data_IF_960245691023
#
_entry.id   IF_960245691023
#
_cell.length_a   1.000
_cell.length_b   1.000
_cell.length_c   1.000
_cell.angle_alpha   90.00
_cell.angle_beta   90.00
_cell.angle_gamma   90.00
#
_symmetry.space_group_name_H-M   'P 1'
#
loop_
_entity.id
_entity.type
_entity.pdbx_description
1 polymer ?
#
# COMPACT_ATOMS: atom_id res chain seq x y z
N UNK A 1 51.85 42.69 43.39
CA UNK A 1 50.41 42.08 43.31
C UNK A 1 49.60 41.86 42.23
N UNK A 2 48.81 40.62 42.10
CA UNK A 2 47.73 40.16 41.67
C UNK A 2 47.70 39.56 40.00
N UNK A 3 48.57 38.37 39.86
CA UNK A 3 47.35 37.26 39.29
C UNK A 3 46.55 38.05 38.90
N UNK A 4 46.56 38.13 37.24
CA UNK A 4 45.61 38.33 36.22
C UNK A 4 44.85 36.86 36.08
N UNK A 5 43.89 36.63 37.01
CA UNK A 5 42.96 35.48 36.66
C UNK A 5 42.71 34.86 35.62
N UNK A 6 43.03 33.34 35.68
CA UNK A 6 43.12 31.83 34.69
C UNK A 6 41.94 31.93 34.63
N UNK A 7 40.94 32.89 35.36
CA UNK A 7 39.26 32.29 34.48
C UNK A 7 39.12 32.67 33.34
N UNK A 8 39.88 33.90 32.53
CA UNK A 8 39.36 34.02 31.31
C UNK A 8 39.17 33.06 30.33
N UNK A 9 40.40 32.18 30.49
CA UNK A 9 40.99 31.31 29.59
C UNK A 9 39.39 29.48 29.35
N UNK A 10 39.13 29.63 30.93
CA UNK A 10 38.42 28.37 31.06
C UNK A 10 36.85 28.49 30.36
N UNK A 11 36.62 30.06 30.29
CA UNK A 11 35.11 30.19 29.47
C UNK A 11 35.11 29.92 27.81
N UNK A 12 35.95 29.57 27.29
CA UNK A 12 36.41 30.19 26.13
C UNK A 12 36.23 28.57 25.06
N UNK A 13 36.70 27.68 26.54
CA UNK A 13 36.46 26.27 26.14
C UNK A 13 34.57 25.78 26.05
N UNK A 14 33.77 26.38 26.43
CA UNK A 14 32.56 25.94 26.31
C UNK A 14 31.68 26.45 25.85
N UNK A 15 32.39 27.22 24.36
CA UNK A 15 31.00 28.05 23.41
C UNK A 15 31.56 27.10 22.40
N UNK A 16 32.57 25.73 22.08
CA UNK A 16 33.12 24.74 21.28
C UNK A 16 31.89 23.77 21.58
N UNK A 17 30.71 23.90 21.59
CA UNK A 17 29.44 23.10 21.32
C UNK A 17 29.86 22.93 20.47
N UNK A 18 29.85 21.47 20.02
CA UNK A 18 30.31 20.55 18.29
C UNK A 18 28.59 21.37 17.56
N UNK A 19 28.45 22.10 16.73
CA UNK A 19 28.28 22.27 15.26
C UNK A 19 28.32 20.55 15.44
N UNK A 20 27.75 19.54 15.90
CA UNK A 20 26.82 18.41 15.58
C UNK A 20 25.88 18.69 14.30
N UNK A 21 26.03 19.01 13.08
CA UNK A 21 25.41 18.24 11.86
C UNK A 21 24.85 17.32 11.96
N UNK A 22 23.82 16.73 12.43
CA UNK A 22 23.09 15.75 12.80
C UNK A 22 22.36 15.56 11.47
N UNK A 23 22.99 14.97 10.49
CA UNK A 23 21.44 14.61 9.68
C UNK A 23 20.72 13.20 9.93
N UNK A 24 20.60 13.50 11.15
CA UNK A 24 19.35 12.49 11.72
C UNK A 24 18.15 13.50 12.35
N UNK A 25 17.81 14.21 10.95
CA UNK A 25 16.36 14.26 11.04
C UNK A 25 15.93 12.69 11.25
N UNK A 26 15.58 12.25 12.28
CA UNK A 26 14.35 10.99 11.98
C UNK A 26 13.41 11.73 11.55
N UNK A 27 13.07 11.59 10.08
CA UNK A 27 11.90 11.77 9.41
C UNK A 27 11.03 10.96 10.08
N UNK A 28 10.07 11.62 11.05
CA UNK A 28 8.61 11.33 11.39
C UNK A 28 8.47 10.98 10.33
N UNK A 29 8.09 9.70 9.70
CA UNK A 29 7.60 9.30 8.98
C UNK A 29 5.89 9.34 9.48
N UNK A 30 5.02 10.34 9.20
CA UNK A 30 3.96 10.62 9.47
C UNK A 30 3.02 9.03 9.27
N UNK A 31 2.61 8.70 10.29
CA UNK A 31 1.98 7.44 10.00
C UNK A 31 0.62 7.75 9.16
N UNK A 32 0.40 7.82 8.04
CA UNK A 32 -0.26 8.52 7.90
C UNK A 32 -1.96 7.88 7.91
N UNK A 33 -2.34 8.24 8.83
CA UNK A 33 -3.82 7.44 9.24
C UNK A 33 -5.08 7.95 7.90
N UNK A 34 -4.84 6.53 7.34
CA UNK A 34 -6.16 6.83 6.03
C UNK A 34 -7.12 5.39 6.65
N UNK A 35 -8.61 6.09 6.65
CA UNK A 35 -9.48 5.50 6.61
C UNK A 35 -9.71 4.55 5.21
N UNK A 36 -9.82 3.42 5.16
CA UNK A 36 -10.38 2.93 3.54
C UNK A 36 -11.47 2.47 3.85
N UNK A 37 -12.19 2.22 2.52
CA UNK A 37 -13.67 1.59 2.43
C UNK A 37 -13.14 -0.32 2.50
N UNK A 38 -13.13 -0.80 2.90
CA UNK A 38 -13.54 -2.64 2.59
C UNK A 38 -14.95 -2.66 1.97
N UNK A 39 -14.56 -3.91 0.74
CA UNK A 39 -15.45 -4.88 0.32
C UNK A 39 -16.22 -5.45 1.60
N UNK A 40 -17.77 -5.93 1.58
CA UNK A 40 -18.20 -6.66 2.17
C UNK A 40 -18.93 -7.53 2.02
N UNK A 41 -19.18 -7.63 0.49
CA UNK A 41 -19.95 -8.93 -0.16
C UNK A 41 -18.63 -9.40 -1.49
N UNK A 42 -18.55 -10.70 -1.00
CA UNK A 42 -17.64 -11.43 -1.57
C UNK A 42 -18.11 -12.88 -2.58
N UNK A 43 -17.58 -12.91 -3.39
CA UNK A 43 -17.96 -13.94 -4.30
C UNK A 43 -17.75 -15.97 -4.26
N UNK A 44 -17.13 -15.71 -3.06
CA UNK A 44 -17.05 -17.03 -2.33
C UNK A 44 -17.11 -16.61 -0.57
N UNK A 45 -17.47 -17.88 0.31
CA UNK A 45 -17.19 -17.85 1.40
C UNK A 45 -15.85 -16.95 1.99
N UNK A 46 -15.92 -15.88 2.58
CA UNK A 46 -14.43 -15.19 3.73
C UNK A 46 -14.85 -16.29 5.02
N UNK A 47 -13.61 -17.13 5.16
CA UNK A 47 -13.54 -17.11 6.92
C UNK A 47 -12.16 -16.87 7.56
N UNK A 48 -11.37 -15.90 6.96
CA UNK A 48 -10.20 -15.85 7.27
C UNK A 48 -9.79 -14.55 6.68
N UNK A 49 -9.52 -13.07 7.39
CA UNK A 49 -9.40 -12.10 7.02
C UNK A 49 -8.04 -11.54 8.23
N UNK A 50 -7.12 -10.98 7.14
CA UNK A 50 -5.82 -10.30 7.71
C UNK A 50 -5.37 -8.74 7.02
N UNK A 51 -4.74 -8.19 7.84
CA UNK A 51 -4.72 -6.72 7.37
C UNK A 51 -2.97 -6.26 7.24
N UNK A 52 -1.93 -6.33 6.52
CA UNK A 52 -0.66 -6.37 6.45
C UNK A 52 -0.19 -4.68 5.92
N UNK A 53 0.35 -4.03 6.60
CA UNK A 53 0.81 -3.11 5.73
C UNK A 53 2.28 -3.20 5.90
N UNK A 54 2.18 -3.46 4.36
CA UNK A 54 3.51 -3.75 3.46
C UNK A 54 4.17 -2.22 2.83
N UNK A 55 5.18 -2.29 3.59
CA UNK A 55 6.25 -0.69 3.57
C UNK A 55 7.76 -1.62 2.93
N UNK A 56 7.73 -1.47 1.72
CA UNK A 56 9.31 -1.67 0.42
C UNK A 56 9.89 -0.11 1.37
N UNK A 57 9.76 0.70 0.69
CA UNK A 57 10.60 1.62 1.04
C UNK A 57 9.96 2.78 2.43
N UNK A 58 9.95 2.83 3.61
CA UNK A 58 8.76 4.08 3.85
C UNK A 58 8.94 5.52 3.64
N UNK A 59 9.96 5.77 2.49
CA UNK A 59 9.92 7.12 1.80
C UNK A 59 9.32 7.32 0.32
N UNK A 60 9.07 6.05 0.15
CA UNK A 60 9.01 6.00 -1.40
C UNK A 60 7.45 5.07 -2.08
N UNK A 61 6.76 4.08 -1.01
CA UNK A 61 5.97 3.62 -1.44
C UNK A 61 5.10 3.01 0.11
N UNK A 62 4.31 3.24 0.41
CA UNK A 62 3.14 2.68 1.17
C UNK A 62 2.21 1.94 0.75
N UNK A 63 2.09 0.97 1.03
CA UNK A 63 0.98 -0.31 0.94
C UNK A 63 0.04 -1.33 1.71
N UNK A 64 -1.11 -0.78 1.67
CA UNK A 64 -2.33 -1.62 2.63
C UNK A 64 -2.77 -2.53 2.17
N UNK A 65 -2.67 -4.06 3.13
CA UNK A 65 -3.00 -5.19 1.49
C UNK A 65 -3.78 -5.71 3.12
N UNK A 66 -5.09 -5.93 2.34
CA UNK A 66 -6.35 -6.52 3.08
C UNK A 66 -6.82 -8.29 1.95
N UNK A 67 -6.42 -9.07 3.11
CA UNK A 67 -6.99 -10.35 2.65
C UNK A 67 -7.95 -10.88 2.94
N UNK A 68 -8.60 -11.28 2.29
CA UNK A 68 -10.10 -12.66 2.26
C UNK A 68 -10.13 -13.45 2.11
N UNK A 69 -9.78 -14.56 2.63
CA UNK A 69 -9.81 -15.96 2.07
C UNK A 69 -10.91 -17.24 2.56
N UNK A 70 -11.10 -18.00 1.73
CA UNK A 70 -11.57 -19.37 2.59
C UNK A 70 -10.53 -20.15 2.99
N UNK A 71 -10.67 -20.78 4.28
CA UNK A 71 -9.00 -21.64 4.42
C UNK A 71 -9.53 -22.94 3.85
N UNK A 72 -10.43 -23.44 3.31
CA UNK A 72 -11.12 -25.04 3.05
C UNK A 72 -10.29 -24.96 1.57
N UNK A 73 -11.07 -24.04 0.65
CA UNK A 73 -11.21 -23.88 -0.54
C UNK A 73 -9.75 -23.23 -1.66
N UNK A 74 -9.25 -22.51 -0.17
CA UNK A 74 -8.00 -21.51 -0.42
C UNK A 74 -7.65 -20.52 -1.36
N UNK A 75 -8.86 -19.96 -1.81
CA UNK A 75 -9.77 -18.67 -2.72
C UNK A 75 -9.01 -17.60 -1.72
N UNK A 76 -8.47 -17.01 -2.69
CA UNK A 76 -7.92 -15.54 -1.62
C UNK A 76 -8.05 -14.06 -3.19
N UNK A 77 -8.63 -13.08 -2.03
CA UNK A 77 -8.80 -11.83 -2.58
C UNK A 77 -7.67 -11.25 -2.01
N UNK A 78 -7.33 -10.27 -2.58
CA UNK A 78 -6.32 -9.46 -1.89
C UNK A 78 -6.64 -7.89 -2.63
N UNK A 79 -7.23 -7.18 -1.36
CA UNK A 79 -7.35 -6.25 -2.11
C UNK A 79 -5.86 -5.06 -1.20
N UNK A 80 -5.53 -4.28 -2.43
CA UNK A 80 -4.17 -3.45 -2.27
C UNK A 80 -4.34 -2.04 -2.76
N UNK A 81 -3.82 -1.01 -1.64
CA UNK A 81 -4.24 0.09 -1.91
C UNK A 81 -2.61 0.59 -1.20
N UNK A 82 -2.14 0.91 -3.01
CA UNK A 82 -0.73 1.44 -3.12
C UNK A 82 -0.63 3.30 -3.14
N UNK A 83 0.37 4.48 -2.10
CA UNK A 83 1.00 4.99 -2.54
C UNK A 83 2.16 5.33 -2.39
N UNK A 84 2.91 6.13 -3.61
CA UNK A 84 4.60 6.97 -3.66
C UNK A 84 4.23 7.92 -3.36
N UNK A 85 4.73 8.41 -2.23
CA UNK A 85 5.03 9.18 -1.65
C UNK A 85 5.01 10.81 -2.26
N UNK A 86 6.19 10.89 -3.26
CA UNK A 86 6.57 11.96 -4.74
C UNK A 86 6.02 11.75 -5.19
N UNK A 87 5.28 10.82 -5.96
CA UNK A 87 4.93 10.93 -6.92
C UNK A 87 3.39 9.82 -7.39
N UNK A 88 2.25 10.21 -7.93
CA UNK A 88 1.34 9.26 -8.33
C UNK A 88 1.68 8.29 -8.84
N UNK A 89 1.47 6.87 -8.07
CA UNK A 89 1.48 5.53 -9.16
C UNK A 89 0.41 5.68 -10.12
N UNK A 90 0.81 4.65 -11.13
CA UNK A 90 0.02 4.59 -11.90
C UNK A 90 0.04 3.36 -12.55
N UNK A 91 -1.74 3.27 -13.05
CA UNK A 91 -1.60 2.22 -13.65
C UNK A 91 -0.85 1.15 -14.64
N UNK A 92 -0.08 0.37 -15.05
CA UNK A 92 0.56 0.10 -16.02
C UNK A 92 -0.78 -0.79 -16.81
N UNK A 93 -0.82 0.05 -17.95
CA UNK A 93 -1.75 -0.48 -18.95
C UNK A 93 -1.74 -1.51 -19.98
N UNK A 94 -0.19 -1.97 -19.92
CA UNK A 94 0.08 -3.03 -20.97
C UNK A 94 -0.16 -4.24 -20.75
N UNK A 95 -0.76 -5.00 -21.68
CA UNK A 95 -2.15 -6.26 -21.37
C UNK A 95 -2.98 -6.47 -20.52
N UNK A 96 -3.52 -5.11 -20.27
CA UNK A 96 -4.81 -5.06 -19.49
C UNK A 96 -5.89 -4.33 -20.44
N UNK A 97 -7.55 -4.73 -20.59
CA UNK A 97 -8.52 -4.54 -20.66
C UNK A 97 -9.05 -3.86 -20.06
N UNK A 98 -9.34 -2.40 -20.52
CA UNK A 98 -9.92 -1.09 -19.78
C UNK A 98 -11.35 -1.27 -19.94
N UNK A 99 -11.88 -1.07 -18.48
CA UNK A 99 -13.20 -1.41 -18.33
C UNK A 99 -14.02 -0.26 -17.65
N UNK A 100 -15.07 -0.06 -17.55
CA UNK A 100 -15.64 1.36 -16.58
C UNK A 100 -16.35 0.75 -15.42
N UNK A 101 -16.08 1.49 -14.26
CA UNK A 101 -16.45 1.39 -13.06
C UNK A 101 -17.62 2.03 -12.82
N UNK A 102 -18.65 1.85 -12.28
CA UNK A 102 -20.03 2.32 -11.81
C UNK A 102 -19.88 4.35 -11.51
N UNK A 103 -19.01 4.45 -11.23
CA UNK A 103 -18.74 6.20 -10.64
C UNK A 103 -17.78 6.67 -12.33
N UNK A 104 -18.06 5.71 -13.45
CA UNK A 104 -17.10 6.31 -14.30
C UNK A 104 -15.78 6.35 -14.36
N UNK A 105 -15.48 6.09 -13.18
CA UNK A 105 -13.82 5.81 -13.84
C UNK A 105 -12.86 4.57 -14.15
N UNK A 106 -12.35 4.81 -14.53
CA UNK A 106 -11.62 3.91 -15.76
C UNK A 106 -11.02 3.17 -14.93
N UNK A 107 -10.65 1.47 -14.66
CA UNK A 107 -10.12 0.19 -14.35
C UNK A 107 -9.61 -0.19 -15.67
N UNK A 108 -8.77 -1.40 -14.91
CA UNK A 108 -7.76 -2.24 -15.65
C UNK A 108 -7.95 -3.83 -15.52
N UNK A 109 -8.96 -4.70 -16.19
CA UNK A 109 -8.94 -5.80 -15.94
C UNK A 109 -7.59 -6.20 -16.48
N UNK A 110 -7.00 -7.83 -15.59
CA UNK A 110 -5.94 -8.87 -16.61
C UNK A 110 -6.63 -10.37 -15.78
N UNK A 111 -6.40 -11.16 -16.58
CA UNK A 111 -6.15 -12.19 -16.39
C UNK A 111 -4.78 -12.86 -16.91
N UNK A 112 -4.56 -14.11 -15.57
CA UNK A 112 -3.45 -14.73 -16.46
C UNK A 112 -4.17 -16.19 -15.66
N UNK A 113 -3.06 -17.32 -16.20
CA UNK A 113 -3.21 -18.77 -16.04
C UNK A 113 -3.93 -19.08 -14.07
N UNK A 114 -3.25 -18.09 -13.49
CA UNK A 114 -3.33 -18.07 -11.74
C UNK A 114 -3.60 -17.51 -10.95
N UNK A 115 -4.42 -16.31 -11.64
CA UNK A 115 -4.72 -14.94 -11.01
C UNK A 115 -5.71 -14.22 -12.12
N UNK A 116 -7.05 -13.59 -11.77
CA UNK A 116 -7.27 -12.39 -11.70
C UNK A 116 -7.33 -11.13 -11.24
N UNK A 117 -7.04 -10.24 -11.95
CA UNK A 117 -6.91 -8.54 -10.77
C UNK A 117 -7.57 -7.54 -11.70
N UNK A 118 -7.82 -6.73 -10.82
CA UNK A 118 -8.29 -5.24 -11.53
C UNK A 118 -8.04 -4.01 -10.63
N UNK A 119 -7.42 -3.14 -11.43
CA UNK A 119 -6.54 -1.61 -11.21
C UNK A 119 -7.17 -0.36 -11.28
N UNK A 120 -7.46 0.59 -10.25
CA UNK A 120 -7.92 1.64 -10.46
C UNK A 120 -7.42 2.77 -9.74
N UNK A 121 -7.31 3.82 -9.72
CA UNK A 121 -6.61 5.12 -9.61
C UNK A 121 -7.59 5.37 -8.05
N UNK A 122 -7.95 5.17 -7.12
CA UNK A 122 -8.54 5.46 -6.36
C UNK A 122 -8.63 7.28 -5.65
N UNK A 123 -9.41 7.36 -4.09
CA UNK A 123 -8.74 8.64 -3.56
C UNK A 123 -7.57 9.00 -3.22
N UNK A 124 -7.28 9.86 -3.33
CA UNK A 124 -6.06 10.51 -2.08
C UNK A 124 -5.01 9.90 -2.64
N UNK A 125 -4.81 10.03 -3.91
CA UNK A 125 -4.02 9.11 -4.73
C UNK A 125 -3.31 8.17 -4.70
N UNK A 126 -3.84 7.20 -4.61
CA UNK A 126 -3.85 5.36 -3.96
C UNK A 126 -4.19 5.19 -5.28
N UNK A 127 -3.03 4.33 -6.10
CA UNK A 127 -3.45 3.00 -6.97
C UNK A 127 -3.97 2.05 -6.09
N UNK A 128 -5.42 1.60 -6.31
CA UNK A 128 -6.07 0.75 -6.01
C UNK A 128 -5.89 -0.81 -6.65
N UNK A 129 -5.97 -2.23 -5.81
CA UNK A 129 -6.53 -3.23 -7.22
C UNK A 129 -6.88 -4.30 -5.94
N UNK A 130 -7.37 -5.02 -6.71
CA UNK A 130 -8.02 -6.56 -6.66
C UNK A 130 -7.10 -7.59 -7.19
N UNK A 131 -6.73 -8.48 -6.45
CA UNK A 131 -6.14 -9.84 -6.95
C UNK A 131 -6.75 -11.43 -6.57
N UNK A 132 -7.47 -11.79 -7.03
CA UNK A 132 -8.06 -13.09 -6.73
C UNK A 132 -6.54 -14.03 -7.29
N UNK A 133 -6.31 -15.02 -6.69
CA UNK A 133 -5.68 -16.50 -6.47
C UNK A 133 -6.59 -17.63 -5.67
N UNK A 134 -5.81 -18.78 -6.10
CA UNK A 134 -6.08 -19.60 -5.26
C UNK A 134 -4.71 -20.37 -4.61
N UNK A 135 -4.69 -20.91 -3.81
CA UNK A 135 -3.36 -21.71 -3.21
C UNK A 135 -1.85 -20.68 -3.49
N UNK A 136 -2.43 -19.88 -3.31
CA UNK A 136 -0.76 -19.12 -3.39
C UNK A 136 -0.40 -19.08 -4.65
N UNK A 137 -0.82 -18.57 -5.32
CA UNK A 137 -0.77 -18.71 -7.53
C UNK A 137 -0.06 -19.78 -7.68
N UNK A 138 0.08 -20.93 -6.88
CA UNK A 138 0.60 -22.26 -7.43
C UNK A 138 -0.12 -22.78 -7.90
N UNK A 139 -1.48 -22.74 -8.53
CA UNK A 139 -1.96 -23.65 -9.15
C UNK A 139 -2.75 -23.01 -10.22
N UNK A 140 -3.56 -23.50 -11.27
CA UNK A 140 -4.09 -22.70 -12.56
C UNK A 140 -5.54 -22.57 -11.88
N UNK A 141 -6.47 -21.10 -12.07
CA UNK A 141 -7.50 -21.00 -11.88
C UNK A 141 -8.70 -21.91 -12.50
N UNK A 142 -8.25 -22.57 -13.63
CA UNK A 142 -9.22 -23.31 -14.63
C UNK A 142 -11.11 -23.23 -14.21
N UNK A 143 -11.51 -23.88 -13.64
CA UNK A 143 -13.03 -23.72 -13.23
C UNK A 143 -13.40 -23.18 -11.81
N UNK A 144 -12.32 -22.41 -11.32
CA UNK A 144 -12.51 -21.97 -10.00
C UNK A 144 -12.47 -20.12 -10.74
N UNK A 145 -12.01 -20.13 -11.85
CA UNK A 145 -12.29 -18.17 -12.31
C UNK A 145 -13.71 -17.53 -11.54
N UNK A 146 -13.35 -16.07 -11.10
CA UNK A 146 -14.54 -15.75 -10.71
C UNK A 146 -14.78 -15.12 -12.07
N UNK A 147 -16.44 -14.74 -12.27
CA UNK A 147 -16.44 -13.83 -13.93
C UNK A 147 -16.23 -12.71 -13.55
N UNK A 148 -15.77 -11.81 -14.41
CA UNK A 148 -14.76 -10.64 -14.50
C UNK A 148 -15.83 -9.45 -13.67
N UNK A 149 -17.14 -9.49 -13.75
CA UNK A 149 -18.51 -8.67 -12.70
C UNK A 149 -18.01 -8.83 -11.18
N UNK A 150 -17.10 -10.28 -11.46
CA UNK A 150 -17.19 -10.56 -9.52
C UNK A 150 -16.20 -9.59 -9.16
N UNK A 151 -15.18 -9.41 -9.92
CA UNK A 151 -14.28 -8.22 -9.61
C UNK A 151 -14.25 -6.96 -9.62
N UNK A 152 -15.22 -6.20 -10.62
CA UNK A 152 -15.63 -5.36 -10.92
C UNK A 152 -16.47 -4.95 -9.67
N UNK A 153 -17.49 -5.36 -9.09
CA UNK A 153 -18.35 -5.34 -8.43
C UNK A 153 -17.52 -5.28 -6.85
N UNK A 154 -16.76 -5.80 -6.67
CA UNK A 154 -15.22 -5.59 -5.45
C UNK A 154 -15.24 -4.04 -5.53
N UNK A 155 -14.77 -3.72 -6.77
CA UNK A 155 -13.93 -2.73 -7.08
C UNK A 155 -15.31 -1.43 -7.00
N UNK A 156 -16.12 -1.31 -7.37
CA UNK A 156 -17.22 -0.43 -7.28
C UNK A 156 -17.30 -0.28 -5.81
N UNK A 157 -17.64 -1.55 -4.81
CA UNK A 157 -17.98 -1.22 -3.20
C UNK A 157 -17.15 -0.88 -2.24
N UNK A 158 -15.44 -0.22 -2.66
CA UNK A 158 -14.58 0.69 -2.13
C UNK A 158 -14.53 1.79 -2.98
N UNK A 159 -15.22 2.22 -4.13
CA UNK A 159 -15.42 3.68 -3.99
C UNK A 159 -15.39 4.83 -4.08
#
# INVERSE_FOLDING_TARGET
>A
MRSISLVFLILMILISGCSGHNPNKERIIPMMRYDFNEPFRFPFEVNEVRTEISIDDPYELHQYVFHYKNKQTTQEISYILSKVIDEPEKVSEQGKQPIELENGKQAYYKEDETSQSIWWKSENGFLARFIYYINGYHIQLGNYKLDESDLIDLANQVQ
#
